data_IF_750077424587
#
_entry.id   IF_750077424587
#
_cell.length_a   1.000
_cell.length_b   1.000
_cell.length_c   1.000
_cell.angle_alpha   90.00
_cell.angle_beta   90.00
_cell.angle_gamma   90.00
#
_symmetry.space_group_name_H-M   'P 1'
#
loop_
_entity.id
_entity.type
_entity.pdbx_description
1 polymer ?
#
# COMPACT_ATOMS: atom_id res chain seq x y z
N UNK A 1 -5.44 -15.99 9.55
CA UNK A 1 -4.29 -15.16 10.08
C UNK A 1 -4.21 -14.38 11.09
N UNK A 2 -3.78 -13.67 11.55
CA UNK A 2 -4.01 -12.29 12.64
C UNK A 2 -5.51 -12.85 13.50
N UNK A 3 -5.34 -13.88 13.56
CA UNK A 3 -5.94 -14.28 14.61
C UNK A 3 -5.87 -13.34 16.42
N UNK A 4 -6.81 -12.72 16.92
CA UNK A 4 -6.71 -11.92 18.33
C UNK A 4 -6.00 -13.01 18.98
N UNK A 5 -6.76 -14.11 19.26
CA UNK A 5 -6.56 -15.38 20.23
C UNK A 5 -6.24 -16.83 19.99
N UNK A 6 -4.51 -16.46 19.57
CA UNK A 6 -4.19 -17.43 18.39
C UNK A 6 -3.88 -18.50 18.86
N UNK A 7 -4.39 -19.98 18.52
CA UNK A 7 -4.48 -21.11 19.40
C UNK A 7 -2.97 -21.66 19.07
N UNK A 8 -2.52 -21.53 18.03
CA UNK A 8 -1.17 -21.71 17.84
C UNK A 8 0.46 -21.17 18.61
N UNK A 9 -0.18 -19.60 19.05
CA UNK A 9 0.85 -19.31 19.97
C UNK A 9 0.50 -19.60 21.37
N UNK A 10 -0.91 -19.75 21.80
CA UNK A 10 -0.96 -20.68 23.11
C UNK A 10 -0.42 -21.93 23.09
N UNK A 11 -0.12 -22.55 22.29
CA UNK A 11 0.54 -23.85 22.36
C UNK A 11 2.19 -24.05 22.17
N UNK A 12 2.82 -22.45 22.43
CA UNK A 12 4.40 -22.12 22.63
C UNK A 12 4.50 -21.45 23.68
N UNK A 13 5.19 -21.86 24.74
CA UNK A 13 5.04 -21.16 26.03
C UNK A 13 6.08 -19.77 25.51
N UNK A 14 7.23 -19.69 25.22
CA UNK A 14 8.21 -19.01 24.93
C UNK A 14 8.64 -18.40 23.39
N UNK A 15 7.96 -18.65 22.50
CA UNK A 15 7.78 -18.49 21.08
C UNK A 15 6.35 -17.95 20.87
N UNK A 16 5.99 -17.43 19.62
CA UNK A 16 5.34 -16.79 18.81
C UNK A 16 4.56 -17.23 17.61
N UNK A 17 4.07 -18.68 17.24
CA UNK A 17 3.51 -19.20 15.92
C UNK A 17 2.98 -18.42 14.91
N UNK A 18 2.26 -17.82 15.97
CA UNK A 18 1.25 -16.72 14.71
C UNK A 18 1.89 -15.77 14.35
N UNK A 19 2.68 -15.06 15.00
CA UNK A 19 3.47 -13.96 14.58
C UNK A 19 4.77 -14.73 13.79
N UNK A 20 5.40 -16.15 13.55
CA UNK A 20 6.02 -16.59 12.05
C UNK A 20 5.32 -16.50 11.19
N UNK A 21 4.19 -16.95 11.41
CA UNK A 21 3.28 -17.59 10.18
C UNK A 21 2.86 -15.75 9.33
N UNK A 22 2.60 -14.68 10.26
CA UNK A 22 1.98 -13.03 10.09
C UNK A 22 2.90 -12.74 9.20
N UNK A 23 4.93 -12.89 9.80
CA UNK A 23 5.72 -12.34 9.19
C UNK A 23 5.69 -13.33 8.02
N UNK A 24 5.87 -14.39 8.22
CA UNK A 24 5.90 -14.88 5.98
C UNK A 24 5.11 -14.52 5.39
N UNK A 25 4.17 -14.18 5.98
CA UNK A 25 2.40 -13.49 5.20
C UNK A 25 3.27 -11.97 4.19
N UNK A 26 3.66 -11.44 5.24
CA UNK A 26 3.52 -10.07 4.66
C UNK A 26 5.67 -10.00 4.78
N UNK A 27 5.62 -10.54 3.88
CA UNK A 27 7.10 -10.47 3.40
C UNK A 27 8.50 -10.21 4.28
N UNK A 28 8.29 -10.90 5.54
CA UNK A 28 8.84 -10.97 6.24
C UNK A 28 9.73 -12.62 6.96
N UNK A 29 9.92 -13.38 6.37
CA UNK A 29 10.18 -14.21 6.22
C UNK A 29 11.80 -14.96 6.56
N UNK A 30 12.59 -14.21 5.80
CA UNK A 30 14.11 -14.16 6.59
C UNK A 30 13.86 -14.21 8.52
N UNK A 31 13.17 -13.19 8.91
CA UNK A 31 12.98 -13.05 10.18
C UNK A 31 12.06 -14.02 10.81
N UNK A 32 11.28 -14.82 10.18
CA UNK A 32 10.54 -15.73 10.91
C UNK A 32 10.73 -16.24 12.09
N UNK A 33 11.72 -17.11 11.54
CA UNK A 33 12.52 -18.13 12.19
C UNK A 33 12.68 -17.79 13.91
N UNK A 34 12.82 -16.09 14.33
CA UNK A 34 13.18 -15.91 15.81
C UNK A 34 11.82 -16.14 16.97
N UNK A 35 10.65 -16.02 15.74
CA UNK A 35 9.34 -16.46 17.29
C UNK A 35 9.33 -17.99 16.71
N UNK A 36 9.70 -18.90 16.31
CA UNK A 36 9.63 -20.32 16.59
C UNK A 36 10.81 -21.24 17.05
N UNK A 37 12.12 -20.65 17.08
CA UNK A 37 13.17 -20.83 17.47
C UNK A 37 12.96 -21.41 19.08
N UNK A 38 12.33 -20.50 19.85
CA UNK A 38 12.17 -21.04 21.26
C UNK A 38 11.36 -21.66 21.61
N UNK A 39 10.40 -22.27 20.61
CA UNK A 39 9.48 -23.65 20.67
C UNK A 39 10.51 -24.97 20.64
N UNK A 40 9.78 -25.50 21.17
CA UNK A 40 10.63 -27.04 21.46
C UNK A 40 9.73 -27.64 20.19
N UNK A 41 10.12 -29.09 19.25
CA UNK A 41 9.85 -29.78 18.25
C UNK A 41 7.75 -29.96 19.19
N UNK A 42 7.67 -30.16 20.06
CA UNK A 42 6.32 -30.89 20.69
C UNK A 42 5.59 -30.07 20.74
N UNK A 43 6.23 -28.55 21.12
CA UNK A 43 5.27 -27.19 20.79
C UNK A 43 4.91 -26.81 19.63
N UNK A 44 5.84 -26.99 19.08
CA UNK A 44 5.59 -26.92 17.05
C UNK A 44 4.87 -27.68 16.50
N UNK A 45 4.87 -28.86 17.24
CA UNK A 45 3.61 -29.80 16.73
C UNK A 45 2.39 -29.77 17.26
N UNK A 46 2.26 -28.86 18.50
CA UNK A 46 0.88 -29.09 19.23
C UNK A 46 0.18 -27.65 18.60
N UNK A 47 1.17 -26.68 18.37
CA UNK A 47 1.02 -25.34 17.62
C UNK A 47 0.25 -25.75 16.27
N UNK A 48 0.93 -26.85 15.29
CA UNK A 48 0.33 -27.29 14.22
C UNK A 48 -0.73 -27.85 14.17
N UNK A 49 -1.23 -28.42 14.53
CA UNK A 49 -2.44 -29.41 15.45
C UNK A 49 -3.64 -28.06 15.78
N UNK A 50 -2.80 -27.14 16.74
CA UNK A 50 -3.97 -26.34 16.81
C UNK A 50 -4.19 -24.96 16.11
N UNK A 51 -3.16 -24.94 14.80
CA UNK A 51 -3.61 -24.15 13.89
C UNK A 51 -4.38 -24.47 12.55
N UNK A 52 -5.92 -24.53 12.29
CA UNK A 52 -6.13 -24.68 10.98
C UNK A 52 -6.65 -23.90 10.55
N UNK A 53 -6.21 -24.02 9.14
CA UNK A 53 -6.56 -23.24 7.98
C UNK A 53 -7.09 -24.01 7.27
N UNK A 54 -8.55 -23.55 6.83
CA UNK A 54 -9.55 -23.91 5.77
C UNK A 54 -10.09 -25.58 7.22
N UNK A 55 -9.32 -26.73 6.45
CA UNK A 55 -9.86 -27.99 6.58
C UNK A 55 -8.65 -28.50 7.23
N UNK A 56 -7.41 -27.76 7.17
CA UNK A 56 -5.89 -28.63 7.27
C UNK A 56 -4.88 -27.80 8.24
N UNK A 57 -4.21 -28.41 9.13
CA UNK A 57 -3.66 -27.30 9.63
C UNK A 57 -2.47 -26.51 9.06
N UNK A 58 -1.45 -25.47 9.89
CA UNK A 58 -0.88 -25.17 8.63
C UNK A 58 0.19 -25.75 9.51
N UNK A 59 1.35 -25.87 8.57
CA UNK A 59 2.83 -26.39 8.46
C UNK A 59 3.89 -25.76 9.26
N UNK A 60 3.72 -25.65 10.59
CA UNK A 60 4.68 -25.31 11.46
C UNK A 60 6.06 -25.60 11.42
N UNK A 61 5.58 -26.37 11.48
CA UNK A 61 7.13 -27.62 12.07
C UNK A 61 7.95 -27.06 10.23
N UNK A 62 7.60 -26.97 9.15
CA UNK A 62 8.29 -27.10 7.58
C UNK A 62 8.42 -25.39 7.55
N UNK A 63 7.60 -24.41 7.88
CA UNK A 63 7.89 -23.10 8.12
C UNK A 63 9.15 -22.74 8.65
N UNK A 64 9.55 -23.37 10.03
CA UNK A 64 10.38 -23.66 10.44
C UNK A 64 11.73 -23.79 10.20
N UNK A 65 11.60 -25.06 9.59
CA UNK A 65 12.79 -25.67 8.55
C UNK A 65 13.10 -24.23 7.61
N UNK A 66 12.28 -23.68 6.99
CA UNK A 66 12.52 -22.84 5.44
C UNK A 66 13.00 -21.77 6.44
N UNK A 67 12.66 -20.95 7.03
CA UNK A 67 12.70 -19.85 7.96
C UNK A 67 14.51 -19.35 8.53
N UNK A 68 14.93 -20.75 8.72
CA UNK A 68 16.15 -21.20 9.78
C UNK A 68 17.63 -20.23 9.02
N UNK A 69 17.16 -19.30 8.18
CA UNK A 69 18.62 -19.14 7.09
C UNK A 69 19.22 -17.58 7.77
N UNK A 70 18.54 -16.86 8.74
CA UNK A 70 18.83 -15.39 8.89
C UNK A 70 18.89 -14.94 10.32
N UNK A 71 19.86 -14.69 11.08
CA UNK A 71 20.13 -14.13 11.68
C UNK A 71 19.04 -12.77 12.33
N UNK A 72 18.17 -12.81 13.36
CA UNK A 72 17.65 -11.49 13.66
C UNK A 72 18.85 -10.36 14.04
N UNK A 73 18.17 -8.99 12.96
CA UNK A 73 19.76 -7.59 13.09
C UNK A 73 19.32 -7.19 14.87
N UNK A 74 19.90 -7.11 15.53
CA UNK A 74 20.54 -6.85 17.00
C UNK A 74 20.24 -4.98 16.93
N UNK A 75 20.37 -4.46 16.06
CA UNK A 75 20.41 -2.72 16.25
C UNK A 75 19.91 -2.79 14.65
N UNK A 76 18.61 -2.21 14.73
CA UNK A 76 17.46 -1.71 14.02
C UNK A 76 17.55 -0.48 13.52
N UNK A 77 18.24 -0.08 12.14
CA UNK A 77 18.12 1.36 11.69
C UNK A 77 16.48 2.21 12.63
N UNK A 78 16.56 3.33 12.73
CA UNK A 78 14.96 4.29 12.92
C UNK A 78 14.55 4.64 11.57
N UNK A 79 12.64 4.49 11.92
CA UNK A 79 12.46 5.12 10.61
C UNK A 79 11.80 6.15 10.52
N UNK A 80 11.86 7.09 11.24
CA UNK A 80 12.16 8.44 11.69
C UNK A 80 12.44 9.14 10.51
N UNK A 81 11.20 10.10 10.38
CA UNK A 81 11.37 11.45 9.10
C UNK A 81 10.53 12.75 9.91
N UNK A 82 11.36 13.38 9.13
CA UNK A 82 10.19 14.84 8.72
C UNK A 82 8.99 14.76 7.68
N UNK A 83 7.92 15.25 7.96
CA UNK A 83 6.96 15.01 7.01
C UNK A 83 6.20 16.87 6.86
N UNK A 84 6.01 17.64 6.17
CA UNK A 84 5.91 18.63 5.97
C UNK A 84 6.14 19.61 7.26
N UNK A 85 8.12 19.32 7.75
CA UNK A 85 8.62 20.36 8.56
C UNK A 85 7.74 19.15 10.12
N UNK A 86 6.80 18.38 9.88
CA UNK A 86 7.02 17.85 11.10
C UNK A 86 7.47 15.92 12.01
N UNK A 87 7.97 16.17 12.89
CA UNK A 87 8.78 14.55 12.95
C UNK A 87 7.96 13.72 13.26
N UNK A 88 7.89 12.67 12.58
CA UNK A 88 7.11 11.71 12.18
C UNK A 88 7.91 10.30 12.98
N UNK A 89 7.43 9.65 14.03
CA UNK A 89 8.66 8.60 14.35
C UNK A 89 8.77 7.15 13.10
N UNK A 90 7.90 7.10 12.53
CA UNK A 90 8.00 6.09 11.12
C UNK A 90 7.13 6.68 9.89
N UNK A 91 7.39 6.02 8.93
CA UNK A 91 6.63 6.65 7.81
C UNK A 91 5.21 5.96 7.46
N UNK A 92 4.48 5.21 8.41
CA UNK A 92 3.01 4.75 7.94
C UNK A 92 1.68 5.41 8.91
N UNK A 93 0.91 5.76 8.11
CA UNK A 93 -0.30 6.69 8.27
C UNK A 93 -1.03 5.94 8.23
N UNK A 94 -2.62 6.32 8.61
CA UNK A 94 -3.68 5.82 8.46
C UNK A 94 -4.22 6.37 6.89
N UNK A 95 -4.93 6.09 6.08
CA UNK A 95 -5.39 6.77 5.01
C UNK A 95 -7.10 7.25 5.18
N UNK A 96 -7.24 8.40 4.94
CA UNK A 96 -8.81 8.44 5.32
C UNK A 96 -9.95 8.08 4.49
N UNK A 97 -10.65 7.16 5.31
CA UNK A 97 -11.56 5.99 4.97
C UNK A 97 -11.71 5.67 6.24
N UNK A 98 -12.73 4.27 5.97
CA UNK A 98 -13.74 3.79 7.41
C UNK A 98 -12.97 3.30 8.35
N UNK A 99 -11.55 3.22 8.18
CA UNK A 99 -10.96 2.49 9.56
C UNK A 99 -10.32 3.75 10.23
N UNK A 100 -10.69 4.83 9.94
CA UNK A 100 -10.34 6.33 10.79
C UNK A 100 -11.86 7.20 10.79
N UNK A 101 -12.20 6.72 11.67
CA UNK A 101 -13.60 7.49 12.01
C UNK A 101 -14.18 7.74 13.07
N UNK A 102 -13.54 7.77 13.92
CA UNK A 102 -13.87 7.35 15.35
C UNK A 102 -12.62 7.51 16.43
N UNK A 103 -12.81 8.00 17.53
CA UNK A 103 -11.93 7.79 18.82
C UNK A 103 -11.15 6.73 18.82
N UNK A 104 -11.76 5.95 19.27
CA UNK A 104 -10.97 4.45 20.11
C UNK A 104 -10.70 3.79 18.56
N UNK A 105 -10.76 4.05 17.17
CA UNK A 105 -10.37 3.10 15.97
C UNK A 105 -8.74 3.80 15.88
N UNK A 106 -8.88 5.32 15.91
CA UNK A 106 -7.59 6.30 15.46
C UNK A 106 -6.36 5.43 16.94
N UNK A 107 -7.20 5.77 18.48
CA UNK A 107 -6.51 5.35 19.41
C UNK A 107 -6.00 4.07 19.69
N UNK A 108 -6.47 3.11 18.91
CA UNK A 108 -6.20 1.96 18.99
C UNK A 108 -4.92 1.70 17.83
N UNK A 109 -4.89 2.31 16.61
CA UNK A 109 -4.05 2.44 15.47
C UNK A 109 -2.74 3.12 15.95
N UNK A 110 -2.86 4.40 16.62
CA UNK A 110 -1.60 4.62 17.66
C UNK A 110 -1.11 4.06 18.83
N UNK A 111 -1.74 3.32 19.44
CA UNK A 111 -1.50 2.18 20.22
C UNK A 111 -0.52 0.81 20.41
N UNK A 112 -0.81 0.55 19.10
CA UNK A 112 -0.24 -0.43 17.74
C UNK A 112 0.92 -0.02 17.13
N UNK A 113 1.40 1.57 17.39
CA UNK A 113 2.62 2.02 16.67
C UNK A 113 2.47 2.84 15.21
N UNK A 114 1.18 2.82 14.50
CA UNK A 114 0.50 3.64 13.58
C UNK A 114 1.49 5.55 14.07
N UNK A 115 2.11 5.80 12.99
CA UNK A 115 3.00 7.56 13.71
C UNK A 115 2.05 8.42 13.08
N UNK A 116 0.69 8.12 12.13
CA UNK A 116 -0.23 8.99 12.14
C UNK A 116 -1.56 9.09 11.30
N UNK A 117 -2.21 9.36 11.26
CA UNK A 117 -3.77 9.57 10.19
C UNK A 117 -4.17 10.28 9.70
N UNK A 118 -4.63 10.33 8.97
CA UNK A 118 -5.46 11.02 7.72
C UNK A 118 -6.79 11.27 7.73
N UNK A 119 -7.49 11.15 8.83
CA UNK A 119 -9.01 10.95 9.24
C UNK A 119 -9.58 11.09 8.35
N UNK A 120 -11.16 10.56 8.75
CA UNK A 120 -11.77 10.07 7.62
C UNK A 120 -12.13 11.67 7.62
N UNK A 121 -12.40 12.05 5.91
CA UNK A 121 -13.44 13.52 5.20
C UNK A 121 -14.27 13.79 6.29
N UNK A 122 -14.16 15.05 6.84
CA UNK A 122 -15.15 15.73 7.24
C UNK A 122 -15.89 16.68 6.34
N UNK A 123 -17.21 16.80 6.40
CA UNK A 123 -17.78 17.88 5.61
C UNK A 123 -18.98 18.63 6.61
N UNK A 124 -19.46 19.59 6.14
CA UNK A 124 -20.96 20.48 6.72
C UNK A 124 -22.32 19.64 6.33
N UNK A 125 -21.96 18.45 5.50
CA UNK A 125 -22.98 18.06 4.85
C UNK A 125 -23.76 17.01 5.45
N UNK A 126 -25.05 16.73 5.77
CA UNK A 126 -25.46 15.35 6.18
C UNK A 126 -25.42 13.86 5.50
N UNK A 127 -24.56 13.24 5.71
CA UNK A 127 -24.22 12.28 4.61
C UNK A 127 -24.73 10.75 5.31
N UNK A 128 -25.59 10.27 3.86
CA UNK A 128 -26.36 9.03 4.59
C UNK A 128 -25.50 8.31 3.75
N UNK A 129 -25.42 6.95 4.26
CA UNK A 129 -24.63 5.73 3.54
C UNK A 129 -25.40 4.61 3.07
N UNK A 130 -25.77 4.22 1.95
CA UNK A 130 -25.99 3.18 1.58
C UNK A 130 -25.62 1.78 2.30
N UNK A 131 -26.34 0.00 2.18
CA UNK A 131 -26.02 -0.66 2.74
C UNK A 131 -26.21 -1.69 2.17
N UNK A 132 -25.71 -2.74 2.10
CA UNK A 132 -24.46 -2.49 2.10
C UNK A 132 -23.19 -1.67 1.07
N UNK A 133 -22.26 -1.65 1.76
CA UNK A 133 -21.51 -0.47 0.63
C UNK A 133 -19.97 -0.72 0.07
N UNK A 134 -19.94 -2.28 0.32
CA UNK A 134 -18.67 -2.52 0.45
C UNK A 134 -18.67 -3.95 -0.71
N UNK A 135 -17.97 -3.92 -1.82
CA UNK A 135 -17.62 -5.57 -2.35
C UNK A 135 -16.66 -5.68 -2.61
N UNK A 136 -15.63 -6.65 -3.08
CA UNK A 136 -14.64 -7.36 -3.24
C UNK A 136 -14.46 -8.53 -4.53
N UNK A 137 -13.24 -8.31 -5.33
CA UNK A 137 -13.10 -9.10 -6.13
C UNK A 137 -11.56 -9.93 -5.41
N UNK A 138 -12.18 -11.24 -5.33
CA UNK A 138 -11.27 -12.35 -4.08
C UNK A 138 -11.29 -13.93 -5.58
N UNK A 139 -9.83 -14.29 -5.20
CA UNK A 139 -9.21 -14.87 -5.70
C UNK A 139 -10.23 -16.38 -5.32
N UNK A 140 -10.53 -17.55 -6.10
CA UNK A 140 -11.93 -18.23 -5.66
C UNK A 140 -10.92 -19.34 -4.91
N UNK A 141 -11.66 -19.76 -3.86
CA UNK A 141 -10.65 -20.35 -2.75
C UNK A 141 -10.08 -19.75 -1.77
N UNK A 142 -9.74 -18.45 -1.43
CA UNK A 142 -9.53 -17.35 -0.76
C UNK A 142 -10.00 -16.84 0.13
N UNK A 143 -9.71 -16.32 1.07
CA UNK A 143 -10.83 -14.92 2.06
C UNK A 143 -10.19 -13.50 1.93
N UNK A 144 -8.91 -14.00 1.47
CA UNK A 144 -8.01 -12.23 1.13
C UNK A 144 -8.96 -11.73 -0.21
N UNK A 145 -9.01 -10.24 0.19
CA UNK A 145 -9.50 -9.09 -1.48
C UNK A 145 -8.38 -9.15 -2.01
N UNK A 146 -8.34 -9.05 -3.21
CA UNK A 146 -7.12 -8.62 -4.07
C UNK A 146 -7.30 -6.74 -4.87
N UNK A 147 -8.94 -6.95 -4.37
CA UNK A 147 -9.46 -5.92 -5.16
C UNK A 147 -10.70 -5.28 -4.03
N UNK A 148 -10.74 -4.23 -3.85
CA UNK A 148 -11.72 -3.67 -2.38
C UNK A 148 -12.46 -2.90 -3.42
N UNK A 149 -13.58 -3.11 -3.22
CA UNK A 149 -14.54 -1.50 -3.85
C UNK A 149 -15.77 -1.34 -3.01
N UNK A 150 -15.95 0.18 -2.88
CA UNK A 150 -16.59 0.85 -1.81
C UNK A 150 -17.24 2.07 -2.56
N UNK A 151 -18.60 1.94 -2.13
CA UNK A 151 -19.47 3.25 -2.30
C UNK A 151 -19.69 4.07 -1.04
N UNK A 152 -18.52 4.25 -0.18
CA UNK A 152 -18.53 5.17 0.91
C UNK A 152 -18.44 6.60 0.53
N UNK A 153 -19.05 7.34 1.11
CA UNK A 153 -19.00 9.01 1.47
C UNK A 153 -18.35 9.55 1.91
N UNK A 154 -18.38 10.37 2.67
CA UNK A 154 -17.82 11.31 3.66
C UNK A 154 -18.23 10.85 5.32
N UNK A 155 -17.81 11.77 6.03
CA UNK A 155 -17.92 10.86 7.83
C UNK A 155 -19.59 11.32 8.03
N UNK A 156 -20.29 10.49 8.82
CA UNK A 156 -21.75 10.41 8.85
C UNK A 156 -22.25 11.49 10.40
N UNK A 157 -20.85 11.69 11.32
CA UNK A 157 -20.87 12.50 12.08
C UNK A 157 -20.92 14.22 12.12
N UNK A 158 -22.00 14.64 12.81
CA UNK A 158 -21.95 16.52 12.81
C UNK A 158 -19.98 16.83 12.91
N UNK A 159 -20.18 17.52 12.83
CA UNK A 159 -18.66 18.04 12.47
C UNK A 159 -18.44 18.48 13.70
N UNK A 160 -19.06 19.02 14.42
CA UNK A 160 -18.52 19.52 16.05
C UNK A 160 -18.04 18.33 16.51
N UNK A 161 -18.67 17.12 16.19
CA UNK A 161 -18.26 15.79 17.24
C UNK A 161 -17.21 15.41 15.97
N UNK A 162 -16.33 15.16 14.84
CA UNK A 162 -15.42 15.36 14.48
C UNK A 162 -14.19 15.77 15.18
N UNK A 163 -14.47 17.48 15.08
CA UNK A 163 -13.60 18.35 15.57
C UNK A 163 -13.69 18.08 17.17
N UNK A 164 -14.15 17.58 18.32
CA UNK A 164 -14.04 17.23 19.54
C UNK A 164 -13.24 15.62 19.43
N UNK A 165 -13.15 14.90 18.69
CA UNK A 165 -12.66 13.65 18.55
C UNK A 165 -11.32 13.90 18.36
N UNK A 166 -11.02 14.75 17.15
CA UNK A 166 -9.76 14.84 17.08
C UNK A 166 -8.60 16.02 17.59
N UNK A 167 -9.39 16.63 18.89
CA UNK A 167 -8.82 17.00 20.22
C UNK A 167 -8.83 16.54 20.68
N UNK A 168 -9.51 15.49 21.54
CA UNK A 168 -9.19 14.80 22.75
C UNK A 168 -7.53 13.27 22.05
N UNK A 169 -8.00 12.98 20.54
CA UNK A 169 -7.12 12.49 20.10
C UNK A 169 -5.55 13.28 20.53
N UNK A 170 -5.43 14.66 20.10
CA UNK A 170 -4.47 15.24 19.81
C UNK A 170 -3.37 15.71 21.61
N UNK A 171 -4.37 15.85 22.61
CA UNK A 171 -4.44 15.69 24.12
C UNK A 171 -4.01 14.32 24.39
N UNK A 172 -4.07 13.34 24.09
CA UNK A 172 -4.12 12.07 24.39
C UNK A 172 -3.02 11.31 24.15
N UNK A 173 -2.53 12.07 22.94
CA UNK A 173 -1.40 11.10 21.26
C UNK A 173 -1.12 12.34 21.55
N UNK A 174 -0.14 13.15 22.06
CA UNK A 174 0.31 14.23 21.52
C UNK A 174 1.72 14.64 20.43
N UNK A 175 2.33 13.48 20.59
CA UNK A 175 3.39 13.00 19.42
C UNK A 175 2.68 11.79 18.62
N UNK A 176 1.48 11.92 18.42
CA UNK A 176 0.89 11.06 16.97
C UNK A 176 0.40 12.31 15.95
N UNK A 177 0.74 11.98 15.06
CA UNK A 177 0.26 13.01 13.85
C UNK A 177 -0.76 12.63 13.20
N UNK A 178 -2.14 13.71 13.70
CA UNK A 178 -3.12 13.78 13.12
C UNK A 178 -3.61 14.97 11.94
N UNK A 179 -4.04 14.21 10.66
CA UNK A 179 -4.52 15.02 9.50
C UNK A 179 -6.12 15.53 9.87
N UNK A 180 -6.58 15.92 9.63
CA UNK A 180 -7.79 16.24 9.53
C UNK A 180 -8.14 16.48 7.89
N UNK A 181 -8.65 15.45 7.36
CA UNK A 181 -9.44 15.17 5.82
C UNK A 181 -9.95 16.25 5.62
N UNK A 182 -10.64 17.02 5.15
CA UNK A 182 -11.60 17.85 4.88
C UNK A 182 -12.24 17.96 3.29
N UNK A 183 -13.98 18.60 3.28
CA UNK A 183 -14.41 18.43 1.95
C UNK A 183 -15.14 19.52 1.81
N UNK A 184 -15.41 20.97 1.42
CA UNK A 184 -16.34 21.93 1.70
C UNK A 184 -16.86 21.37 -0.25
N UNK A 185 -17.94 22.62 -0.19
CA UNK A 185 -18.99 22.49 -1.02
C UNK A 185 -18.87 24.07 -1.68
N UNK A 186 -18.50 24.80 -0.81
CA UNK A 186 -18.43 26.29 -1.52
C UNK A 186 -16.87 26.94 -0.19
N UNK A 187 -16.61 28.06 -0.89
CA UNK A 187 -15.09 28.51 -0.85
C UNK A 187 -14.95 28.98 0.96
N UNK A 188 -16.39 29.48 1.33
CA UNK A 188 -16.58 29.08 2.59
C UNK A 188 -16.70 28.32 3.45
N UNK A 189 -17.05 27.20 3.48
CA UNK A 189 -16.73 25.82 3.47
C UNK A 189 -15.71 25.42 3.88
N UNK A 190 -14.83 25.39 2.82
CA UNK A 190 -13.21 25.07 3.10
C UNK A 190 -12.69 26.26 4.11
N UNK A 191 -12.49 26.75 4.50
CA UNK A 191 -12.21 28.02 4.78
C UNK A 191 -12.36 27.52 6.71
N UNK A 192 -13.78 27.48 6.92
CA UNK A 192 -14.57 27.49 8.08
C UNK A 192 -13.99 25.78 8.84
N UNK A 193 -13.89 24.67 7.75
CA UNK A 193 -13.45 23.49 7.87
C UNK A 193 -11.98 23.53 8.62
N UNK A 194 -11.07 24.50 7.77
CA UNK A 194 -9.72 24.26 8.11
C UNK A 194 -9.34 25.01 8.89
N UNK A 195 -10.18 25.92 9.59
CA UNK A 195 -10.11 27.09 10.75
C UNK A 195 -10.02 26.26 11.92
N UNK A 196 -11.42 25.06 11.88
CA UNK A 196 -12.07 24.48 12.51
C UNK A 196 -10.93 23.42 13.37
N UNK A 197 -10.29 23.03 11.94
CA UNK A 197 -9.47 21.61 12.11
C UNK A 197 -7.18 22.20 12.68
N UNK A 198 -7.14 23.79 12.56
CA UNK A 198 -6.60 24.64 13.12
C UNK A 198 -6.73 24.39 14.91
N UNK A 199 -7.84 25.33 15.06
CA UNK A 199 -8.51 25.24 16.22
C UNK A 199 -8.48 23.75 16.62
N UNK A 200 -9.04 22.87 16.54
CA UNK A 200 -9.00 21.78 16.92
C UNK A 200 -7.45 21.08 17.36
N UNK A 201 -6.35 21.60 17.11
CA UNK A 201 -4.59 21.65 17.26
C UNK A 201 -4.11 20.88 16.76
N UNK A 202 -4.78 20.36 15.10
CA UNK A 202 -4.52 19.26 14.29
C UNK A 202 -3.07 19.65 13.44
N UNK A 203 -1.82 18.37 13.28
CA UNK A 203 -0.73 18.70 12.77
C UNK A 203 -1.05 19.51 11.05
N UNK A 204 -1.69 19.30 10.30
CA UNK A 204 -2.15 19.43 9.48
C UNK A 204 -3.44 19.15 8.72
N UNK A 205 -3.86 19.84 7.43
CA UNK A 205 -5.18 19.59 6.75
C UNK A 205 -5.04 18.80 5.60
N UNK A 206 -5.75 17.81 4.96
CA UNK A 206 -5.62 17.48 3.72
C UNK A 206 -7.08 17.66 2.71
N UNK A 207 -6.80 17.87 1.79
CA UNK A 207 -7.27 18.30 1.06
C UNK A 207 -8.22 17.58 0.15
N UNK A 208 -9.60 16.71 0.56
CA UNK A 208 -10.32 15.83 -0.24
C UNK A 208 -10.79 15.98 -1.80
N UNK A 209 -9.83 16.51 -2.80
CA UNK A 209 -10.54 16.60 -4.20
C UNK A 209 -10.60 15.71 -4.95
N UNK A 210 -11.27 14.81 -4.47
CA UNK A 210 -11.37 13.19 -5.07
C UNK A 210 -12.63 12.04 -4.49
N UNK A 211 -13.25 12.95 -4.03
CA UNK A 211 -14.77 11.93 -3.98
C UNK A 211 -15.22 11.59 -4.88
N UNK A 212 -15.27 10.89 -5.30
CA UNK A 212 -16.21 10.05 -6.82
C UNK A 212 -17.68 9.88 -6.23
N UNK A 213 -17.94 9.94 -5.44
CA UNK A 213 -19.48 9.50 -5.49
C UNK A 213 -20.38 10.71 -4.78
N UNK A 214 -20.02 11.86 -5.08
CA UNK A 214 -20.45 13.36 -4.93
C UNK A 214 -20.97 13.85 -6.10
N UNK A 215 -22.31 14.01 -6.24
CA UNK A 215 -23.23 14.15 -7.65
C UNK A 215 -23.30 15.74 -8.13
N UNK A 216 -22.78 16.50 -7.41
CA UNK A 216 -22.99 18.06 -7.31
C UNK A 216 -21.73 18.50 -8.85
N UNK A 217 -22.06 18.79 -9.72
CA UNK A 217 -21.01 18.95 -10.67
C UNK A 217 -20.13 20.83 -9.79
N UNK A 218 -18.62 20.01 -10.36
CA UNK A 218 -17.72 20.89 -9.13
C UNK A 218 -17.39 20.85 -7.86
N UNK A 219 -17.63 19.49 -7.92
CA UNK A 219 -17.15 19.03 -6.09
C UNK A 219 -16.57 17.34 -6.56
N UNK A 220 -15.93 17.23 -5.41
CA UNK A 220 -14.92 15.73 -5.11
C UNK A 220 -14.05 15.87 -6.88
N UNK A 221 -14.04 14.30 -7.39
CA UNK A 221 -13.70 13.84 -8.39
C UNK A 221 -13.25 15.27 -9.50
N UNK A 222 -14.16 16.22 -9.53
CA UNK A 222 -14.72 17.21 -11.16
C UNK A 222 -13.99 17.93 -10.17
N UNK A 223 -13.44 18.41 -9.19
CA UNK A 223 -12.12 19.15 -8.42
C UNK A 223 -10.96 18.93 -8.58
N UNK A 224 -10.75 17.94 -8.54
CA UNK A 224 -9.40 17.34 -8.22
C UNK A 224 -8.87 16.90 -10.27
N UNK A 225 -9.57 17.10 -11.12
CA UNK A 225 -9.28 16.62 -11.98
C UNK A 225 -8.95 18.02 -12.87
N UNK A 226 -9.70 19.17 -12.36
CA UNK A 226 -9.19 20.43 -12.98
C UNK A 226 -8.56 21.22 -12.15
N UNK A 227 -7.43 21.36 -12.43
CA UNK A 227 -6.18 22.40 -12.18
C UNK A 227 -6.50 23.68 -11.41
N UNK A 228 -7.43 24.50 -12.42
CA UNK A 228 -7.51 25.64 -11.73
C UNK A 228 -8.51 25.71 -10.44
N UNK A 229 -9.13 24.76 -10.02
CA UNK A 229 -9.82 24.70 -9.10
C UNK A 229 -8.93 24.23 -7.62
N UNK A 230 -8.58 23.27 -8.67
CA UNK A 230 -7.51 22.56 -7.14
C UNK A 230 -6.16 23.98 -7.05
N UNK A 231 -6.38 24.47 -7.72
CA UNK A 231 -5.05 26.00 -7.63
C UNK A 231 -5.79 26.73 -6.62
N UNK A 232 -7.17 27.69 -6.83
CA UNK A 232 -7.43 28.08 -6.14
C UNK A 232 -7.95 27.34 -4.84
N UNK A 233 -8.56 26.35 -4.33
CA UNK A 233 -8.95 26.43 -3.78
C UNK A 233 -7.88 25.59 -2.70
N UNK A 234 -7.04 24.88 -2.55
CA UNK A 234 -5.54 25.27 -2.36
C UNK A 234 -5.06 26.19 -1.63
N UNK A 235 -5.16 27.50 -2.80
CA UNK A 235 -4.10 28.81 -2.43
C UNK A 235 -5.11 29.37 -1.39
N UNK A 236 -6.83 29.22 -1.33
CA UNK A 236 -7.32 29.67 -0.45
C UNK A 236 -7.58 28.97 0.88
N UNK A 237 -7.75 27.81 1.16
CA UNK A 237 -6.99 27.51 2.18
C UNK A 237 -5.87 27.65 3.18
N UNK A 238 -4.29 27.16 1.91
CA UNK A 238 -3.41 28.00 2.30
C UNK A 238 -3.23 29.05 3.32
N UNK A 239 -3.53 30.24 2.84
CA UNK A 239 -3.89 31.55 2.39
C UNK A 239 -4.29 31.76 4.52
N UNK A 240 -5.48 30.90 4.83
CA UNK A 240 -6.11 30.85 6.00
C UNK A 240 -6.03 30.37 7.10
N UNK A 241 -4.71 29.46 7.06
CA UNK A 241 -4.36 28.65 8.03
C UNK A 241 -2.68 28.69 8.01
N UNK A 242 -1.99 28.20 9.28
CA UNK A 242 -1.27 28.01 9.52
C UNK A 242 -0.42 26.90 9.54
N UNK A 243 -1.68 25.49 9.84
CA UNK A 243 -0.67 24.47 9.72
C UNK A 243 -0.88 24.39 8.17
N UNK A 244 0.54 22.73 7.57
CA UNK A 244 0.23 22.55 6.38
C UNK A 244 -0.81 21.87 5.62
N UNK A 245 -1.09 22.30 4.37
CA UNK A 245 -2.33 21.57 3.59
C UNK A 245 -1.53 20.88 2.63
N UNK A 246 -2.59 19.64 2.28
CA UNK A 246 -2.04 18.84 1.64
C UNK A 246 -2.96 18.34 1.06
N UNK A 247 -2.93 18.86 -0.34
CA UNK A 247 -4.05 17.96 -1.72
C UNK A 247 -4.10 16.56 -1.56
N UNK A 248 -5.04 16.00 -2.09
CA UNK A 248 -5.19 14.53 -2.58
C UNK A 248 -5.90 14.22 -3.63
N UNK A 249 -4.62 13.73 -4.32
CA UNK A 249 -5.02 13.78 -5.82
C UNK A 249 -5.72 12.36 -6.47
N UNK A 250 -6.85 13.09 -6.90
CA UNK A 250 -7.62 11.47 -8.08
C UNK A 250 -7.23 10.67 -9.01
N UNK A 251 -6.71 9.34 -8.95
CA UNK A 251 -6.27 9.07 -9.98
C UNK A 251 -6.90 8.78 -11.46
N UNK A 252 -8.32 8.98 -11.60
CA UNK A 252 -9.32 9.43 -12.47
C UNK A 252 -8.86 10.48 -13.59
N UNK A 253 -7.80 10.73 -14.14
CA UNK A 253 -7.30 11.41 -14.75
C UNK A 253 -6.18 10.91 -15.76
N UNK A 254 -6.31 11.67 -17.05
CA UNK A 254 -5.14 11.19 -17.97
C UNK A 254 -3.87 11.49 -17.23
N UNK A 255 -3.72 12.94 -16.67
CA UNK A 255 -2.21 13.71 -16.82
C UNK A 255 -2.42 14.26 -15.14
N UNK A 256 -1.61 13.40 -13.84
CA UNK A 256 -2.03 13.79 -12.92
C UNK A 256 -1.23 14.96 -12.37
N UNK A 257 0.22 15.15 -13.24
CA UNK A 257 0.79 15.94 -12.80
C UNK A 257 0.25 17.93 -13.10
N UNK A 258 -0.47 17.65 -13.39
CA UNK A 258 -1.39 19.28 -13.88
C UNK A 258 -2.12 19.46 -13.11
N UNK A 259 -2.91 19.06 -11.74
CA UNK A 259 -3.49 19.12 -10.69
C UNK A 259 -2.39 18.98 -9.72
N UNK A 260 -1.72 18.35 -9.63
CA UNK A 260 -0.75 18.75 -8.69
C UNK A 260 0.51 19.32 -8.79
N UNK A 261 0.52 19.96 -9.63
CA UNK A 261 1.44 21.50 -10.14
C UNK A 261 0.95 22.51 -9.86
N UNK A 262 -0.69 22.12 -9.73
CA UNK A 262 -1.11 23.31 -9.86
C UNK A 262 -1.87 23.59 -7.77
N UNK A 263 -1.52 22.88 -7.58
CA UNK A 263 -1.67 22.50 -5.91
C UNK A 263 0.09 23.17 -4.94
N UNK A 264 1.50 22.86 -5.62
CA UNK A 264 2.40 23.11 -5.70
C UNK A 264 2.70 24.73 -5.95
N UNK A 265 2.09 25.41 -7.24
CA UNK A 265 2.04 26.65 -7.50
C UNK A 265 0.99 27.26 -6.58
N UNK A 266 0.19 26.94 -5.64
CA UNK A 266 -1.14 26.92 -4.54
C UNK A 266 0.22 27.36 -3.23
N UNK A 267 1.09 26.76 -3.31
CA UNK A 267 1.56 26.70 -1.88
C UNK A 267 1.79 25.39 -0.88
N UNK A 268 0.52 24.69 -1.84
CA UNK A 268 0.59 23.34 -0.72
C UNK A 268 2.17 22.62 -0.02
N UNK A 269 1.83 22.42 0.98
CA UNK A 269 3.32 21.71 1.55
C UNK A 269 3.44 20.35 0.99
N UNK A 270 2.66 19.94 0.70
CA UNK A 270 2.49 18.09 0.22
C UNK A 270 1.81 17.84 -1.06
N UNK A 271 1.48 17.07 -1.83
CA UNK A 271 0.45 15.96 -2.17
C UNK A 271 0.21 14.83 -1.60
N UNK A 272 -1.07 14.18 -1.63
CA UNK A 272 -0.98 12.57 -1.38
C UNK A 272 -1.86 12.07 -2.28
N UNK A 273 -1.05 10.68 -2.75
CA UNK A 273 -1.60 10.09 -4.34
C UNK A 273 -1.82 8.28 -3.81
N UNK A 274 -2.85 8.29 -4.37
CA UNK A 274 -4.04 8.55 -4.98
C UNK A 274 -5.09 8.17 -4.13
N UNK A 275 -6.39 8.55 -4.80
CA UNK A 275 -7.28 8.32 -3.90
C UNK A 275 -8.29 7.20 -5.11
N UNK A 276 -8.91 6.41 -4.57
CA UNK A 276 -9.56 5.15 -5.17
C UNK A 276 -9.95 5.14 -7.07
N UNK A 277 -9.37 4.57 -7.12
CA UNK A 277 -9.83 4.23 -9.21
C UNK A 277 -11.33 4.01 -9.04
N UNK A 278 -12.29 5.04 -10.21
CA UNK A 278 -13.74 4.32 -10.41
C UNK A 278 -13.66 3.42 -11.40
N UNK A 279 -14.17 2.39 -10.49
CA UNK A 279 -14.93 0.85 -10.89
C UNK A 279 -16.37 0.61 -10.84
N UNK A 280 -16.48 -0.61 -11.50
CA UNK A 280 -17.64 -0.95 -11.45
C UNK A 280 -18.05 -1.82 -10.30
N UNK A 281 -19.61 -2.10 -8.94
CA UNK A 281 -19.69 -2.78 -8.80
C UNK A 281 -21.18 -3.31 -9.46
N UNK A 282 -20.43 -4.97 -9.79
CA UNK A 282 -22.18 -5.66 -10.37
C UNK A 282 -22.77 -6.58 -9.78
N UNK A 283 -22.25 -6.63 -8.03
CA UNK A 283 -22.66 -7.98 -7.59
C UNK A 283 -23.99 -8.17 -7.44
N UNK A 284 -24.35 -9.38 -8.00
CA UNK A 284 -25.66 -10.01 -8.13
C UNK A 284 -26.73 -10.21 -6.92
N UNK A 285 -26.37 -10.43 -6.04
CA UNK A 285 -26.82 -10.42 -4.49
C UNK A 285 -27.06 -9.13 -3.82
N UNK A 286 -28.14 -8.54 -4.34
CA UNK A 286 -28.72 -6.91 -3.90
C UNK A 286 -27.61 -6.70 -2.83
N UNK A 287 -26.53 -6.42 -2.88
CA UNK A 287 -25.98 -6.04 -1.95
C UNK A 287 -25.72 -4.28 -2.01
N UNK A 288 -26.51 -4.04 -2.34
CA UNK A 288 -26.52 -2.13 -2.76
C UNK A 288 -28.05 -2.15 -3.22
N UNK A 289 -29.35 -1.88 -2.45
CA UNK A 289 -30.35 -2.16 -2.59
C UNK A 289 -30.72 -2.54 -3.83
N UNK A 290 -30.39 -3.75 -4.83
CA UNK A 290 -30.52 -4.61 -5.64
C UNK A 290 -30.25 -3.36 -7.40
N UNK A 291 -29.11 -2.49 -6.63
CA UNK A 291 -28.71 -2.04 -8.31
C UNK A 291 -26.99 -1.89 -8.46
N UNK A 292 -26.35 -1.50 -9.49
CA UNK A 292 -25.62 -1.78 -10.15
C UNK A 292 -24.90 -0.15 -9.84
N UNK A 293 -23.63 0.37 -9.59
CA UNK A 293 -23.23 1.23 -9.59
C UNK A 293 -21.39 1.54 -9.79
N UNK A 294 -21.38 2.68 -9.89
CA UNK A 294 -19.82 3.32 -10.16
C UNK A 294 -19.17 3.28 -8.73
N UNK A 295 -18.15 2.50 -8.15
CA UNK A 295 -17.52 2.26 -6.93
C UNK A 295 -15.85 2.45 -7.12
N UNK A 296 -15.42 2.95 -5.83
CA UNK A 296 -13.92 3.05 -5.69
C UNK A 296 -13.34 2.10 -5.72
N UNK A 297 -12.44 1.54 -6.29
CA UNK A 297 -11.24 0.54 -6.05
C UNK A 297 -10.15 0.97 -5.85
N UNK A 298 -9.98 -0.26 -4.62
CA UNK A 298 -8.61 0.10 -3.81
C UNK A 298 -8.04 -1.53 -3.53
N UNK A 299 -6.56 -1.72 -2.65
CA UNK A 299 -6.15 -3.18 -2.71
C UNK A 299 -5.03 -2.80 -3.33
N UNK A 300 -4.80 -4.40 -3.71
CA UNK A 300 -3.33 -4.71 -4.27
C UNK A 300 -3.59 -4.25 -5.59
N UNK A 301 -4.93 -4.87 -6.46
CA UNK A 301 -5.64 -4.27 -7.74
C UNK A 301 -4.71 -2.99 -8.24
N UNK A 302 -4.83 -1.59 -7.52
CA UNK A 302 -4.36 -0.41 -8.12
C UNK A 302 -3.25 -0.17 -7.34
N UNK A 303 -1.81 -0.53 -7.01
CA UNK A 303 -0.65 -0.33 -6.99
C UNK A 303 -0.19 -0.11 -7.81
N UNK A 304 0.39 -0.81 -9.28
CA UNK A 304 0.57 -0.40 -10.08
C UNK A 304 0.24 0.88 -10.79
N UNK A 305 -0.70 1.31 -10.63
CA UNK A 305 -1.20 2.50 -11.26
C UNK A 305 -1.25 3.69 -10.15
N UNK A 306 -1.25 3.36 -9.04
CA UNK A 306 -0.38 4.35 -7.96
C UNK A 306 0.65 4.29 -8.47
N UNK A 307 1.75 3.83 -8.23
CA UNK A 307 3.47 3.96 -8.07
C UNK A 307 3.53 4.60 -9.73
N UNK A 308 2.62 4.45 -10.89
CA UNK A 308 2.96 4.81 -12.10
C UNK A 308 2.40 6.60 -12.25
N UNK A 309 1.32 7.24 -11.30
CA UNK A 309 1.37 8.19 -11.05
C UNK A 309 1.94 8.98 -9.79
N UNK A 310 2.79 8.64 -9.14
CA UNK A 310 3.87 8.22 -8.46
C UNK A 310 4.93 9.00 -8.93
N UNK A 311 5.53 7.94 -9.63
CA UNK A 311 6.58 8.78 -10.91
C UNK A 311 6.39 9.18 -11.51
N UNK A 312 5.29 9.54 -12.70
CA UNK A 312 4.86 10.61 -13.33
C UNK A 312 5.50 11.86 -12.75
N UNK A 313 5.17 12.28 -10.95
CA UNK A 313 4.91 13.54 -10.08
C UNK A 313 6.40 13.81 -10.05
N UNK A 314 7.07 12.32 -9.50
CA UNK A 314 8.63 12.36 -8.92
C UNK A 314 9.33 12.56 -10.34
N UNK A 315 9.67 12.31 -10.63
CA UNK A 315 10.01 12.55 -12.16
C UNK A 315 9.74 13.96 -12.73
N UNK A 316 8.77 15.03 -12.29
CA UNK A 316 8.60 16.12 -12.93
C UNK A 316 9.67 17.01 -12.09
N UNK A 317 10.63 17.77 -12.88
CA UNK A 317 11.68 18.78 -12.08
C UNK A 317 11.17 20.05 -11.49
N UNK A 318 9.59 20.12 -11.43
CA UNK A 318 8.84 21.14 -10.12
C UNK A 318 8.98 20.03 -8.99
N UNK A 319 9.25 18.72 -8.76
CA UNK A 319 8.73 18.13 -7.15
C UNK A 319 9.69 17.37 -6.72
N UNK A 320 10.84 17.75 -8.11
CA UNK A 320 12.54 16.95 -7.54
C UNK A 320 13.14 18.52 -7.35
N UNK A 321 13.20 19.56 -7.43
CA UNK A 321 13.67 20.85 -7.12
C UNK A 321 13.66 21.15 -5.88
N UNK A 322 14.49 21.17 -5.32
CA UNK A 322 15.03 21.78 -3.91
C UNK A 322 14.64 23.28 -3.70
N UNK A 323 13.98 23.42 -2.69
CA UNK A 323 13.36 24.74 -2.73
C UNK A 323 14.21 25.07 -1.06
N UNK A 324 15.07 26.20 -0.76
CA UNK A 324 15.63 26.77 0.45
C UNK A 324 15.79 24.62 1.10
N UNK A 325 16.76 24.09 0.50
CA UNK A 325 17.40 22.96 1.45
C UNK A 325 15.84 21.99 1.32
N UNK A 326 14.58 22.03 0.94
CA UNK A 326 13.54 21.21 0.64
C UNK A 326 12.89 20.47 -0.32
N UNK A 327 12.55 19.47 -0.41
CA UNK A 327 11.98 19.14 -1.57
C UNK A 327 10.44 18.96 -1.38
N UNK A 328 9.41 19.13 -2.34
CA UNK A 328 8.17 19.00 -2.53
C UNK A 328 7.80 17.71 -1.77
N UNK A 329 7.02 17.43 -1.01
CA UNK A 329 6.84 16.07 -0.95
C UNK A 329 5.91 15.24 -1.10
N UNK A 330 5.70 14.47 -1.43
CA UNK A 330 4.70 13.19 -1.79
C UNK A 330 4.30 11.94 -0.47
N UNK A 331 2.94 11.67 -0.63
CA UNK A 331 2.54 11.24 0.16
C UNK A 331 1.88 9.86 -0.11
N UNK A 332 2.49 8.33 -0.24
CA UNK A 332 2.00 7.51 -1.16
C UNK A 332 0.77 6.89 -1.10
N UNK A 333 -0.08 6.24 -1.51
CA UNK A 333 -1.12 5.77 -1.25
C UNK A 333 -1.82 4.71 -2.53
N UNK A 334 -1.95 3.40 -2.05
CA UNK A 334 -2.86 2.96 -3.30
C UNK A 334 -2.08 1.52 -3.08
N UNK A 335 -2.89 0.14 -2.35
CA UNK A 335 -2.30 -0.56 -2.26
C UNK A 335 -1.25 -1.37 -1.35
N UNK A 336 -0.70 -1.02 -0.44
CA UNK A 336 0.24 -1.10 0.53
C UNK A 336 -0.24 -2.31 1.00
N UNK A 337 0.44 -3.23 0.98
CA UNK A 337 0.00 -4.43 2.03
C UNK A 337 1.35 -4.53 2.86
N UNK A 338 2.36 -4.72 2.35
CA UNK A 338 3.62 -5.36 2.71
C UNK A 338 4.64 -4.22 2.81
N UNK A 339 5.61 -4.39 3.60
CA UNK A 339 7.25 -3.23 3.86
C UNK A 339 7.87 -2.87 2.68
N UNK A 340 7.72 -4.06 1.44
CA UNK A 340 7.89 -4.16 0.23
C UNK A 340 7.03 -3.37 -0.65
N UNK A 341 5.90 -3.12 -0.64
CA UNK A 341 4.71 -2.33 -1.26
C UNK A 341 5.25 -0.88 -0.62
N UNK A 342 5.43 -0.57 0.48
CA UNK A 342 5.81 0.58 0.88
C UNK A 342 7.25 1.30 0.55
N UNK A 343 8.26 0.60 0.59
CA UNK A 343 9.53 0.91 0.27
C UNK A 343 9.52 0.82 -1.47
N UNK A 344 8.73 0.73 -2.03
CA UNK A 344 8.59 0.90 -3.85
C UNK A 344 7.95 2.51 -3.77
N UNK A 345 6.80 2.64 -2.69
CA UNK A 345 6.45 3.72 -2.87
C UNK A 345 7.82 5.30 -2.23
N UNK A 346 8.34 4.74 -1.75
CA UNK A 346 9.56 5.48 -0.89
C UNK A 346 10.48 5.66 -1.86
N UNK A 347 11.13 4.54 -2.43
CA UNK A 347 11.95 4.27 -3.70
C UNK A 347 11.54 5.53 -4.93
N UNK A 348 10.45 5.44 -5.06
CA UNK A 348 9.94 6.25 -5.94
C UNK A 348 9.49 7.96 -5.54
N UNK A 349 10.24 8.17 -4.05
CA UNK A 349 10.17 9.45 -3.78
C UNK A 349 8.83 10.18 -2.63
N UNK A 350 7.85 9.29 -2.26
CA UNK A 350 7.58 9.53 -1.05
C UNK A 350 7.86 9.59 0.16
N UNK A 351 7.77 10.98 0.74
CA UNK A 351 8.39 10.97 2.32
C UNK A 351 7.32 10.13 3.21
N UNK A 352 6.20 9.68 3.55
CA UNK A 352 5.41 8.89 3.54
C UNK A 352 4.14 8.34 3.06
N UNK A 353 3.88 6.58 3.80
CA UNK A 353 2.77 6.48 3.17
C UNK A 353 1.44 6.15 3.40
N UNK A 354 0.44 5.90 3.45
CA UNK A 354 -1.20 5.79 3.80
C UNK A 354 -1.60 4.62 3.32
N UNK A 355 -1.99 3.89 4.74
CA UNK A 355 -2.40 2.26 4.02
C UNK A 355 -3.98 2.09 4.75
N UNK A 356 -4.93 1.86 3.94
CA UNK A 356 -6.41 1.35 4.30
C UNK A 356 -6.58 -0.01 4.18
N UNK A 357 -6.54 -0.23 3.00
CA UNK A 357 -7.69 -1.53 2.47
C UNK A 357 -7.03 -2.88 3.07
N UNK A 358 -5.70 -2.87 3.59
CA UNK A 358 -4.87 -3.66 4.10
C UNK A 358 -5.15 -3.83 5.57
N UNK A 359 -5.17 -2.58 6.23
CA UNK A 359 -6.33 -2.83 7.69
C UNK A 359 -7.22 -3.08 7.66
N UNK A 360 -8.18 -2.67 6.44
CA UNK A 360 -9.60 -3.47 6.56
C UNK A 360 -9.46 -4.58 6.66
N UNK A 361 -8.57 -6.20 6.27
CA UNK A 361 -8.23 -6.80 5.64
C UNK A 361 -8.24 -7.57 7.49
N UNK A 362 -6.79 -7.05 7.47
CA UNK A 362 -5.88 -7.59 8.52
C UNK A 362 -6.01 -7.28 10.01
N UNK A 363 -6.14 -5.84 10.30
CA UNK A 363 -6.23 -4.83 11.54
C UNK A 363 -4.97 -4.26 11.65
N UNK A 364 -5.06 -3.23 12.62
CA UNK A 364 -3.88 -2.28 12.84
C UNK A 364 -2.47 -2.63 13.37
N UNK A 365 -2.59 -4.28 13.46
CA UNK A 365 -1.61 -4.93 13.85
C UNK A 365 -0.73 -5.60 12.91
N UNK A 366 -0.91 -5.07 11.62
CA UNK A 366 -0.27 -5.41 10.70
C UNK A 366 1.27 -4.49 10.19
N UNK A 367 1.16 -3.35 11.54
CA UNK A 367 2.19 -2.25 11.28
C UNK A 367 3.83 -2.56 12.06
N UNK A 368 3.01 -3.87 12.70
CA UNK A 368 4.52 -4.39 13.14
C UNK A 368 5.22 -5.25 12.18
N UNK A 369 4.89 -5.61 11.14
CA UNK A 369 5.43 -6.15 9.57
C UNK A 369 5.88 -5.34 8.90
N UNK A 370 4.92 -4.15 9.09
CA UNK A 370 5.55 -2.96 7.53
C UNK A 370 6.87 -2.12 8.34
N UNK A 371 6.56 -1.74 10.20
CA UNK A 371 7.94 -1.16 10.78
C UNK A 371 8.82 -2.62 10.02
N UNK A 372 8.94 -3.71 11.28
CA UNK A 372 10.20 -4.40 10.86
C UNK A 372 10.52 -4.80 9.87
N UNK A 373 9.99 -4.80 8.69
CA UNK A 373 10.46 -5.40 7.83
C UNK A 373 10.91 -4.41 6.90
N UNK A 374 11.11 -3.19 7.00
CA UNK A 374 11.23 -2.00 6.29
C UNK A 374 12.93 -1.77 7.51
N UNK A 375 13.08 -2.01 8.21
CA UNK A 375 14.21 -1.77 9.08
C UNK A 375 15.00 -3.07 8.92
N UNK A 376 14.84 -4.18 8.39
CA UNK A 376 15.39 -4.57 8.46
C UNK A 376 16.16 -5.19 7.00
N UNK A 377 15.13 -4.30 6.30
CA UNK A 377 15.77 -4.53 4.71
C UNK A 377 17.03 -3.05 4.68
N UNK A 378 16.73 -2.37 5.43
CA UNK A 378 17.99 -1.22 5.86
C UNK A 378 19.03 -1.46 6.52
N UNK A 379 18.84 -2.41 7.68
CA UNK A 379 19.93 -2.78 8.09
C UNK A 379 20.59 -3.90 7.19
N UNK A 380 19.94 -4.77 6.33
CA UNK A 380 21.12 -5.82 5.72
C UNK A 380 21.89 -4.97 4.27
N UNK A 381 21.34 -3.56 4.13
CA UNK A 381 21.82 -2.62 3.38
C UNK A 381 22.97 -1.73 3.80
N UNK A 382 22.99 -1.78 5.02
CA UNK A 382 23.86 -0.62 6.15
C UNK A 382 23.15 0.70 5.79
N UNK A 383 21.88 0.70 5.59
CA UNK A 383 21.03 2.19 5.34
C UNK A 383 20.64 3.20 6.92
N UNK A 384 21.41 3.77 7.26
CA UNK A 384 21.29 4.45 8.44
C UNK A 384 19.62 5.69 8.45
N UNK A 385 19.01 6.45 7.00
CA UNK A 385 18.08 7.25 7.54
C UNK A 385 17.52 6.68 6.54
N UNK A 386 16.28 6.69 6.40
CA UNK A 386 14.67 6.11 5.58
C UNK A 386 15.01 7.31 4.33
N UNK A 387 15.72 8.29 4.57
CA UNK A 387 15.37 9.89 3.99
C UNK A 387 16.21 9.16 2.80
N UNK A 388 17.83 8.29 2.80
CA UNK A 388 18.62 8.00 1.53
C UNK A 388 17.77 7.49 0.86
N UNK A 389 16.90 6.15 1.19
CA UNK A 389 15.92 6.02 0.28
C UNK A 389 14.73 6.32 -0.88
N UNK A 390 14.47 8.21 -0.31
CA UNK A 390 13.52 8.26 -0.47
C UNK A 390 13.47 8.82 -2.27
N UNK A 391 13.00 8.09 -2.88
CA UNK A 391 13.76 8.46 -4.64
C UNK A 391 14.75 7.97 -5.37
N UNK A 392 15.29 7.23 -4.38
CA UNK A 392 16.60 6.36 -4.86
C UNK A 392 16.82 5.91 -5.99
N UNK A 393 15.70 5.34 -6.58
CA UNK A 393 15.28 4.39 -8.13
C UNK A 393 15.29 5.38 -8.85
N UNK A 394 14.30 6.94 -8.75
CA UNK A 394 13.90 7.31 -10.38
C UNK A 394 15.41 7.36 -11.00
N UNK A 395 16.37 7.53 -10.85
CA UNK A 395 17.46 7.32 -12.09
C UNK A 395 17.81 6.16 -12.41
N UNK A 396 17.07 4.92 -12.07
CA UNK A 396 17.17 3.97 -12.81
C UNK A 396 15.70 3.74 -13.77
N UNK A 397 14.75 4.55 -13.70
CA UNK A 397 13.29 4.85 -14.62
C UNK A 397 13.65 5.23 -15.87
N UNK A 398 13.88 4.35 -17.00
CA UNK A 398 14.69 4.74 -18.27
C UNK A 398 12.81 4.76 -19.31
N UNK A 399 13.08 5.39 -20.68
CA UNK A 399 12.02 5.41 -21.39
C UNK A 399 11.84 4.03 -21.87
N UNK A 400 10.67 3.32 -22.62
CA UNK A 400 10.87 2.18 -23.40
C UNK A 400 11.71 2.57 -24.78
N UNK A 401 11.65 3.76 -25.04
CA UNK A 401 12.94 3.62 -26.32
C UNK A 401 14.68 3.81 -25.80
N UNK A 402 14.79 3.90 -24.62
CA UNK A 402 16.22 3.51 -24.43
C UNK A 402 16.37 1.86 -23.85
N UNK A 403 15.40 1.19 -23.34
CA UNK A 403 15.87 0.14 -22.81
C UNK A 403 16.44 -0.86 -23.83
N UNK A 404 17.49 -1.25 -23.33
CA UNK A 404 18.59 -2.41 -24.09
C UNK A 404 17.66 -3.50 -25.06
N UNK A 405 17.58 -3.70 -26.03
CA UNK A 405 16.78 -4.40 -26.97
C UNK A 405 17.95 -5.68 -27.29
N UNK A 406 19.54 -5.28 -27.49
CA UNK A 406 20.55 -6.14 -28.08
C UNK A 406 21.15 -7.18 -27.19
N UNK A 407 20.78 -7.15 -25.92
CA UNK A 407 20.50 -8.43 -24.79
C UNK A 407 19.79 -9.20 -24.63
N UNK A 408 19.57 -10.11 -24.11
CA UNK A 408 18.45 -11.36 -23.54
C UNK A 408 19.13 -12.37 -22.31
N UNK A 409 18.14 -11.76 -21.56
CA UNK A 409 18.39 -12.88 -20.42
C UNK A 409 17.40 -14.51 -20.78
N UNK A 410 17.78 -15.42 -20.49
CA UNK A 410 17.30 -16.64 -21.03
C UNK A 410 16.46 -17.62 -19.51
N UNK A 411 15.63 -17.74 -20.05
CA UNK A 411 14.92 -19.16 -18.08
C UNK A 411 16.29 -20.32 -18.16
N UNK A 412 16.50 -20.16 -16.60
CA UNK A 412 16.76 -21.27 -16.30
C UNK A 412 16.05 -22.33 -15.04
N UNK A 413 15.99 -23.82 -15.43
CA UNK A 413 15.18 -24.54 -14.84
C UNK A 413 15.63 -25.65 -13.70
N UNK A 414 15.30 -25.69 -12.77
CA UNK A 414 15.65 -26.15 -11.38
C UNK A 414 15.09 -27.44 -11.63
N UNK A 415 15.46 -28.53 -11.56
CA UNK A 415 14.86 -29.83 -11.71
C UNK A 415 14.34 -30.28 -10.62
N UNK A 416 14.90 -30.24 -9.47
CA UNK A 416 14.43 -30.01 -8.15
C UNK A 416 13.71 -29.40 -7.71
N UNK A 417 12.85 -28.01 -8.14
CA UNK A 417 12.09 -27.94 -7.49
C UNK A 417 10.62 -27.98 -8.67
N UNK A 418 11.32 -28.37 -9.54
CA UNK A 418 9.86 -28.47 -11.05
C UNK A 418 9.30 -30.05 -10.28
N UNK A 419 8.01 -29.19 -10.35
CA UNK A 419 6.75 -30.74 -10.19
C UNK A 419 6.44 -30.79 -11.62
N UNK A 420 6.83 -30.99 -12.79
CA UNK A 420 7.16 -31.92 -14.10
C UNK A 420 5.17 -31.19 -14.68
N UNK A 421 4.61 -29.92 -14.03
CA UNK A 421 3.11 -29.64 -14.39
C UNK A 421 3.28 -29.17 -15.95
N UNK A 422 4.37 -29.03 -16.75
CA UNK A 422 3.99 -28.15 -18.32
C UNK A 422 3.70 -27.27 -18.07
N UNK A 423 3.18 -26.53 -17.38
CA UNK A 423 2.23 -25.20 -17.83
C UNK A 423 3.09 -24.08 -18.57
N UNK A 424 4.61 -24.32 -18.06
CA UNK A 424 5.41 -23.54 -18.83
C UNK A 424 5.61 -23.70 -20.46
N UNK A 425 5.62 -25.01 -20.64
CA UNK A 425 5.59 -25.69 -21.97
C UNK A 425 4.45 -24.91 -22.74
N UNK A 426 2.82 -25.14 -22.29
CA UNK A 426 1.95 -24.72 -22.53
C UNK A 426 1.46 -23.36 -22.63
N UNK A 427 2.45 -22.25 -21.55
CA UNK A 427 2.22 -20.67 -22.17
C UNK A 427 2.94 -20.71 -22.91
N UNK A 428 4.09 -21.02 -22.72
CA UNK A 428 4.76 -21.03 -24.03
C UNK A 428 4.41 -21.12 -25.61
N UNK A 429 3.73 -22.18 -25.97
CA UNK A 429 2.98 -22.94 -26.53
C UNK A 429 2.02 -21.97 -27.27
N UNK A 430 1.19 -21.72 -26.42
CA UNK A 430 -0.10 -21.13 -27.01
C UNK A 430 0.18 -19.39 -26.76
N UNK A 431 0.94 -19.00 -25.75
CA UNK A 431 0.96 -17.22 -25.26
C UNK A 431 2.42 -16.66 -25.70
N UNK A 432 3.58 -17.76 -26.10
CA UNK A 432 4.45 -17.46 -26.32
C UNK A 432 5.33 -17.60 -28.11
N UNK A 433 6.49 -18.55 -27.82
CA UNK A 433 7.31 -18.40 -29.10
C UNK A 433 7.71 -19.36 -29.07
N UNK A 434 7.09 -21.16 -28.84
CA UNK A 434 7.07 -21.95 -28.86
C UNK A 434 8.84 -23.00 -28.65
N UNK A 435 9.09 -22.37 -27.73
CA UNK A 435 10.77 -22.29 -27.32
C UNK A 435 10.79 -23.46 -26.23
N UNK A 436 10.04 -23.85 -25.57
CA UNK A 436 9.77 -24.81 -24.91
C UNK A 436 9.15 -26.78 -25.11
N UNK A 437 9.97 -27.28 -25.45
CA UNK A 437 9.70 -28.72 -25.82
C UNK A 437 8.90 -29.33 -24.59
N UNK A 438 7.93 -30.57 -23.59
CA UNK A 438 7.70 -31.27 -23.10
C UNK A 438 7.84 -32.35 -23.28
N UNK A 439 8.50 -33.72 -22.48
CA UNK A 439 8.96 -34.42 -22.64
C UNK A 439 7.51 -34.94 -21.88
N UNK A 440 6.56 -35.69 -22.03
CA UNK A 440 5.46 -36.38 -21.24
C UNK A 440 5.99 -37.87 -20.45
N UNK A 441 6.91 -38.60 -20.99
CA UNK A 441 7.15 -39.77 -20.40
C UNK A 441 8.48 -39.22 -18.62
N UNK A 442 9.03 -38.31 -18.93
CA UNK A 442 10.01 -37.54 -17.93
C UNK A 442 9.53 -36.50 -17.12
N UNK A 443 7.85 -35.84 -17.63
CA UNK A 443 7.42 -34.99 -17.34
C UNK A 443 8.13 -33.49 -17.80
N UNK A 444 9.55 -33.74 -18.08
CA UNK A 444 10.09 -32.50 -18.11
C UNK A 444 10.51 -30.98 -19.21
N UNK A 445 10.12 -30.29 -18.81
CA UNK A 445 10.43 -29.27 -19.65
C UNK A 445 11.70 -28.99 -20.62
N UNK A 446 12.04 -28.63 -22.16
CA UNK A 446 13.55 -28.71 -22.54
C UNK A 446 13.45 -27.64 -23.46
N UNK A 447 14.57 -26.43 -23.22
CA UNK A 447 14.42 -24.74 -24.06
C UNK A 447 14.91 -25.40 -25.23
N UNK A 448 14.15 -25.12 -26.14
CA UNK A 448 15.01 -24.70 -27.32
C UNK A 448 15.53 -23.14 -27.61
N UNK A 449 16.89 -23.00 -27.01
CA UNK A 449 17.35 -21.95 -26.92
C UNK A 449 17.22 -20.72 -28.25
N UNK A 450 17.18 -21.63 -29.71
CA UNK A 450 17.02 -20.59 -30.63
C UNK A 450 15.95 -19.83 -30.82
N UNK A 451 14.59 -20.53 -30.23
CA UNK A 451 13.33 -20.18 -30.15
C UNK A 451 13.17 -19.19 -28.80
N UNK A 452 14.08 -19.11 -28.25
CA UNK A 452 13.77 -18.87 -26.62
C UNK A 452 13.84 -17.25 -26.95
N UNK A 453 13.07 -16.37 -26.81
CA UNK A 453 13.27 -14.65 -26.97
C UNK A 453 13.46 -14.12 -25.76
N UNK A 454 13.64 -14.75 -24.45
CA UNK A 454 13.77 -14.36 -23.33
C UNK A 454 12.69 -13.61 -22.58
N UNK A 455 11.14 -13.44 -22.95
CA UNK A 455 10.19 -12.91 -22.15
C UNK A 455 9.70 -13.58 -20.94
N UNK A 456 10.44 -14.36 -20.43
CA UNK A 456 9.98 -14.92 -18.85
C UNK A 456 8.62 -15.34 -18.66
N UNK A 457 7.74 -15.18 -19.73
CA UNK A 457 6.04 -16.16 -19.13
C UNK A 457 6.19 -17.21 -18.92
N UNK A 458 6.89 -18.04 -19.10
CA UNK A 458 7.35 -19.67 -18.33
C UNK A 458 7.53 -19.22 -16.96
N UNK A 459 8.10 -18.29 -16.57
CA UNK A 459 8.64 -17.64 -15.11
C UNK A 459 7.63 -17.64 -14.31
N UNK A 460 6.69 -16.52 -14.90
CA UNK A 460 5.26 -15.93 -14.37
C UNK A 460 4.30 -17.17 -13.81
N UNK A 461 4.35 -17.88 -14.98
CA UNK A 461 3.25 -18.86 -15.10
C UNK A 461 3.51 -20.08 -13.72
N UNK A 462 5.05 -20.25 -13.46
CA UNK A 462 5.49 -21.26 -12.65
C UNK A 462 5.11 -21.18 -11.30
N UNK A 463 4.57 -22.47 -11.18
CA UNK A 463 3.69 -22.45 -9.39
C UNK A 463 4.59 -22.62 -8.38
N UNK A 464 5.77 -23.07 -8.42
CA UNK A 464 6.86 -23.23 -7.42
C UNK A 464 8.40 -22.82 -7.97
N UNK A 465 8.31 -21.45 -8.69
CA UNK A 465 9.33 -20.45 -8.65
C UNK A 465 10.47 -21.63 -9.12
N UNK A 466 9.98 -22.96 -9.69
CA UNK A 466 11.64 -23.38 -10.44
C UNK A 466 11.92 -23.09 -11.63
N UNK A 467 11.54 -21.73 -12.40
CA UNK A 467 12.31 -21.30 -13.52
C UNK A 467 13.04 -19.97 -12.86
N UNK A 468 14.67 -20.05 -13.19
CA UNK A 468 15.21 -18.40 -13.00
C UNK A 468 15.19 -17.83 -14.17
N UNK A 469 16.53 -16.75 -13.68
CA UNK A 469 16.79 -16.27 -14.76
C UNK A 469 18.20 -16.43 -15.02
N UNK A 470 18.85 -16.25 -16.60
CA UNK A 470 20.38 -17.19 -16.56
C UNK A 470 21.17 -15.52 -16.20
N UNK A 471 22.40 -15.61 -16.77
CA UNK A 471 23.10 -14.01 -16.86
C UNK A 471 22.42 -13.58 -18.24
N UNK A 472 22.19 -12.36 -18.23
CA UNK A 472 22.41 -11.33 -19.37
C UNK A 472 22.93 -11.66 -20.61
N UNK A 473 22.90 -12.05 -21.75
CA UNK A 473 24.65 -12.30 -22.74
C UNK A 473 24.11 -11.00 -24.19
N UNK A 474 24.56 -10.81 -25.00
CA UNK A 474 24.01 -10.26 -26.07
C UNK A 474 23.20 -11.52 -27.35
N UNK A 475 22.17 -10.63 -27.97
CA UNK A 475 21.60 -11.51 -28.85
C UNK A 475 22.14 -11.95 -29.83
N UNK A 476 22.39 -12.83 -30.57
CA UNK A 476 23.16 -13.20 -31.55
C UNK A 476 22.31 -12.65 -32.77
N UNK A 477 22.84 -11.96 -33.57
CA UNK A 477 22.24 -11.49 -34.85
C UNK A 477 21.45 -12.80 -35.94
#
# INVERSE_FOLDING_TARGET
MLCADAPCSKACKNGDPARAIRAIRFDNEAVAAQWLDPCSDAELQAAETACIHYDRPIRIRELAKAAKGTKPQKDLPSLAIDFCGIPCENPFFLASSAICTNYEMVARAFDAGWAGVFYKTICMEDIREVSPRFDAVNEPGRSDFFGFRNMEQLSENPVEVDFDILRRLKKDYPSKIVVASIMGNAETEWITLAKMAEEAGVDAVELNFSCPQMKLAGMGSDVGQNSELVLFYTAYVKHNVKIPVIPKMTPNITQINQPAMAAYFASADAVSAINTIKSVTMNIRGAVADKKTISGLSGRAVKPIALRHILEMAKNPIFTATNNGKRFELSGIGGIETWRDALEFIQLGCSNVQVCTAVMQYGYRIIDDLVLGLQNYMAERGVEHLSDLVGEELPNFDTPTNLDRDTIVYPTFDREQCIGCGRCYTSCQDGGHQAITFDADLRQPHLDGKRCVGCHLCRLVCPTGAIGVAKRIAKTK
#
